data_IF_431468281441
#
_entry.id   IF_431468281441
#
_cell.length_a   1.000
_cell.length_b   1.000
_cell.length_c   1.000
_cell.angle_alpha   90.00
_cell.angle_beta   90.00
_cell.angle_gamma   90.00
#
_symmetry.space_group_name_H-M   'P 1'
#
loop_
_entity.id
_entity.type
_entity.pdbx_description
1 polymer ?
#
# COMPACT_ATOMS: atom_id res chain seq x y z
N UNK A 1 -5.41 18.93 28.58
CA UNK A 1 -4.67 18.01 27.80
C UNK A 1 -4.88 16.98 27.77
N UNK A 2 -5.59 15.96 28.55
CA UNK A 2 -6.28 15.12 28.89
C UNK A 2 -7.68 14.71 27.74
N UNK A 3 -8.48 15.54 28.07
CA UNK A 3 -9.30 15.79 26.74
C UNK A 3 -8.49 15.56 25.43
N UNK A 4 -7.63 16.66 24.90
CA UNK A 4 -7.11 16.65 23.59
C UNK A 4 -6.61 15.29 23.45
N UNK A 5 -5.51 14.41 23.95
CA UNK A 5 -5.28 13.16 23.95
C UNK A 5 -6.32 12.20 23.83
N UNK A 6 -7.33 11.93 24.27
CA UNK A 6 -8.16 11.28 24.13
C UNK A 6 -9.12 11.38 22.59
N UNK A 7 -9.52 12.68 22.75
CA UNK A 7 -9.62 13.06 20.98
C UNK A 7 -8.82 12.34 20.05
N UNK A 8 -7.99 12.85 19.70
CA UNK A 8 -6.66 12.71 18.89
C UNK A 8 -6.46 11.38 19.23
N UNK A 9 -6.49 9.83 20.25
CA UNK A 9 -6.01 8.94 19.71
C UNK A 9 -7.63 8.35 19.30
N UNK A 10 -8.85 8.43 19.64
CA UNK A 10 -10.10 8.56 18.96
C UNK A 10 -9.97 8.56 17.43
N UNK A 11 -9.59 9.80 17.27
CA UNK A 11 -9.32 10.50 15.28
C UNK A 11 -8.73 9.59 15.02
N UNK A 12 -7.57 8.99 15.18
CA UNK A 12 -6.69 8.40 15.04
C UNK A 12 -7.06 6.71 14.48
N UNK A 13 -7.86 6.13 15.47
CA UNK A 13 -8.25 4.90 15.32
C UNK A 13 -9.55 4.91 14.49
N UNK A 14 -10.20 6.17 14.39
CA UNK A 14 -11.47 5.94 12.88
C UNK A 14 -10.57 5.80 11.81
N UNK A 15 -9.73 6.70 11.92
CA UNK A 15 -9.10 6.81 10.48
C UNK A 15 -7.97 5.83 9.69
N UNK A 16 -7.85 5.49 10.97
CA UNK A 16 -6.91 3.75 10.69
C UNK A 16 -7.69 3.10 9.89
N UNK A 17 -9.37 2.94 10.57
CA UNK A 17 -10.07 1.99 10.29
C UNK A 17 -11.23 2.40 8.25
N UNK A 18 -10.87 4.25 8.37
CA UNK A 18 -10.99 4.43 6.90
C UNK A 18 -10.43 4.05 6.08
N UNK A 19 -8.94 4.28 6.30
CA UNK A 19 -7.33 3.44 5.76
C UNK A 19 -7.69 1.75 5.21
N UNK A 20 -8.06 1.28 6.92
CA UNK A 20 -8.24 -0.14 5.91
C UNK A 20 -9.08 -0.57 5.04
N UNK A 21 -10.02 0.33 4.90
CA UNK A 21 -11.48 -0.11 4.47
C UNK A 21 -10.84 0.65 2.74
N UNK A 22 -10.46 1.93 3.05
CA UNK A 22 -9.79 2.43 1.51
C UNK A 22 -8.65 1.44 0.50
N UNK A 23 -8.22 0.54 1.55
CA UNK A 23 -6.88 0.08 0.98
C UNK A 23 -7.38 -1.46 0.83
N UNK A 24 -8.29 -1.70 1.10
CA UNK A 24 -9.25 -3.04 0.73
C UNK A 24 -9.60 -2.90 -0.61
N UNK A 25 -10.47 -1.74 -0.53
CA UNK A 25 -10.99 -2.01 -2.10
C UNK A 25 -9.88 -1.30 -3.32
N UNK A 26 -8.68 -0.90 -2.84
CA UNK A 26 -7.43 -0.05 -3.74
C UNK A 26 -6.93 -1.61 -4.39
N UNK A 27 -7.03 -2.54 -3.46
CA UNK A 27 -5.67 -3.83 -3.27
C UNK A 27 -6.62 -5.00 -3.65
N UNK A 28 -8.00 -4.98 -3.09
CA UNK A 28 -8.54 -6.12 -3.50
C UNK A 28 -9.35 -6.19 -4.90
N UNK A 29 -10.25 -5.37 -5.10
CA UNK A 29 -10.89 -4.61 -6.41
C UNK A 29 -9.76 -3.90 -7.49
N UNK A 30 -9.33 -2.76 -7.22
CA UNK A 30 -8.82 -1.98 -8.36
C UNK A 30 -7.45 -2.52 -9.01
N UNK A 31 -6.69 -3.10 -8.34
CA UNK A 31 -5.66 -3.43 -8.48
C UNK A 31 -5.80 -5.09 -9.29
N UNK A 32 -6.26 -6.12 -8.41
CA UNK A 32 -7.13 -7.16 -8.67
C UNK A 32 -7.61 -7.05 -10.55
N UNK A 33 -8.50 -5.98 -10.46
CA UNK A 33 -9.05 -5.72 -11.75
C UNK A 33 -8.12 -4.79 -12.63
N UNK A 34 -6.85 -4.54 -12.49
CA UNK A 34 -5.89 -4.41 -13.62
C UNK A 34 -4.98 -5.84 -13.65
N UNK A 35 -5.24 -6.34 -12.65
CA UNK A 35 -4.67 -7.65 -13.03
C UNK A 35 -5.10 -8.70 -13.66
N UNK A 36 -6.07 -8.59 -13.84
CA UNK A 36 -7.34 -9.22 -14.75
C UNK A 36 -7.00 -9.14 -16.06
N UNK A 37 -7.10 -7.37 -16.02
CA UNK A 37 -6.76 -6.98 -17.80
C UNK A 37 -5.49 -7.36 -18.00
N UNK A 38 -4.52 -7.43 -17.44
CA UNK A 38 -2.97 -7.49 -17.76
C UNK A 38 -3.17 -9.33 -18.37
N UNK A 39 -3.76 -10.11 -17.59
CA UNK A 39 -3.95 -11.45 -18.04
C UNK A 39 -4.92 -11.56 -19.74
N UNK A 40 -5.54 -10.52 -19.71
CA UNK A 40 -6.46 -10.59 -20.60
C UNK A 40 -5.83 -9.97 -22.08
N UNK A 41 -5.21 -9.14 -21.61
CA UNK A 41 -3.94 -8.46 -22.69
C UNK A 41 -2.65 -9.37 -23.17
N UNK A 42 -2.23 -10.15 -22.23
CA UNK A 42 -1.42 -11.15 -22.72
C UNK A 42 -2.09 -12.54 -23.71
N UNK A 43 -2.99 -12.25 -23.62
CA UNK A 43 -3.61 -13.57 -24.97
C UNK A 43 -4.31 -12.79 -26.02
N UNK A 44 -3.65 -11.68 -26.62
CA UNK A 44 -4.55 -10.75 -27.50
C UNK A 44 -5.39 -9.96 -27.32
N UNK A 45 -6.52 -9.69 -26.03
CA UNK A 45 -7.50 -9.07 -25.34
C UNK A 45 -6.89 -7.80 -25.96
N UNK A 46 -7.79 -6.30 -25.24
CA UNK A 46 -7.38 -5.10 -25.08
C UNK A 46 -6.37 -4.59 -24.25
N UNK A 47 -5.25 -3.58 -25.24
CA UNK A 47 -4.30 -3.35 -24.07
C UNK A 47 -4.28 -2.51 -22.91
N UNK A 48 -5.35 -2.22 -21.92
CA UNK A 48 -5.75 -1.57 -21.24
C UNK A 48 -5.27 -1.99 -19.72
N UNK A 49 -3.73 -1.59 -19.77
CA UNK A 49 -3.30 -1.71 -18.53
C UNK A 49 -2.11 -0.63 -18.04
N UNK A 50 -2.48 0.50 -17.56
CA UNK A 50 -1.94 1.68 -17.08
C UNK A 50 -1.98 1.78 -16.16
N UNK A 51 -0.94 1.77 -15.46
CA UNK A 51 -0.81 1.67 -13.84
C UNK A 51 -0.78 2.95 -13.54
N UNK A 52 -0.78 4.40 -13.89
CA UNK A 52 -0.51 5.89 -13.47
C UNK A 52 -1.34 6.19 -12.59
N UNK A 53 -2.65 5.42 -12.91
CA UNK A 53 -3.82 5.86 -11.84
C UNK A 53 -3.71 4.96 -10.56
N UNK A 54 -3.19 3.70 -10.55
CA UNK A 54 -2.79 3.14 -9.42
C UNK A 54 -1.83 3.28 -8.61
N UNK A 55 -0.63 3.70 -9.47
CA UNK A 55 0.82 4.61 -8.82
C UNK A 55 0.17 5.49 -7.74
N UNK A 56 -0.68 7.02 -8.41
CA UNK A 56 -0.86 8.08 -7.85
C UNK A 56 -1.67 7.85 -6.66
N UNK A 57 -2.81 6.49 -6.65
CA UNK A 57 -3.54 6.23 -5.48
C UNK A 57 -2.53 5.43 -4.22
N UNK A 58 -2.19 4.60 -4.80
CA UNK A 58 -1.41 3.84 -4.10
C UNK A 58 -0.37 4.99 -3.23
N UNK A 59 -0.05 5.79 -3.81
CA UNK A 59 1.55 6.48 -3.26
C UNK A 59 0.81 7.54 -2.60
N UNK A 60 -0.11 8.34 -2.61
CA UNK A 60 -0.96 9.15 -1.59
C UNK A 60 -1.71 8.46 -0.68
N UNK A 61 -1.92 7.40 -0.56
CA UNK A 61 -2.51 6.46 0.82
C UNK A 61 -1.34 5.96 1.46
N UNK A 62 -0.05 5.58 0.66
CA UNK A 62 1.05 5.50 1.42
C UNK A 62 2.12 6.64 2.67
N UNK A 63 2.15 7.51 1.87
CA UNK A 63 2.08 9.01 2.21
C UNK A 63 1.37 9.19 3.55
N UNK A 64 0.09 9.27 3.19
CA UNK A 64 -0.86 9.21 4.13
C UNK A 64 -0.90 8.62 5.22
N UNK A 65 -0.42 7.32 5.22
CA UNK A 65 0.33 6.03 6.50
C UNK A 65 1.35 6.40 6.98
N UNK A 66 2.66 7.36 6.51
CA UNK A 66 3.52 7.25 6.79
C UNK A 66 3.43 8.35 7.88
N UNK A 67 3.06 9.52 7.06
CA UNK A 67 2.27 10.96 8.12
C UNK A 67 1.60 10.15 9.35
N UNK A 68 0.62 9.24 9.05
CA UNK A 68 -0.24 8.70 10.76
C UNK A 68 0.86 8.44 11.30
N UNK A 69 1.88 7.19 10.83
CA UNK A 69 3.09 6.43 11.58
C UNK A 69 4.23 7.57 12.78
N UNK A 70 4.60 8.86 12.05
CA UNK A 70 4.45 9.74 12.37
C UNK A 70 4.05 10.67 13.52
N UNK A 71 2.55 10.69 13.23
CA UNK A 71 2.14 11.18 14.49
C UNK A 71 1.81 10.22 15.89
N UNK A 72 2.10 8.71 15.71
CA UNK A 72 1.72 7.97 16.71
C UNK A 72 3.44 7.91 17.08
N UNK A 73 4.45 8.21 16.76
CA UNK A 73 5.84 8.12 17.35
C UNK A 73 5.72 10.40 18.25
N UNK A 74 4.82 10.60 17.45
CA UNK A 74 5.24 11.99 18.22
C UNK A 74 3.89 12.04 19.48
N UNK A 75 3.14 10.92 19.59
CA UNK A 75 2.28 10.80 21.30
C UNK A 75 3.15 10.68 21.75
N UNK A 76 4.14 9.29 21.30
CA UNK A 76 5.32 8.66 22.14
C UNK A 76 6.52 9.62 22.51
N UNK A 77 6.71 10.31 22.48
CA UNK A 77 7.62 11.44 22.93
C UNK A 77 6.96 12.34 23.42
N UNK A 78 5.52 12.77 23.87
CA UNK A 78 4.68 13.19 24.41
C UNK A 78 4.52 12.82 25.60
N UNK A 79 4.12 11.29 25.53
CA UNK A 79 3.92 10.41 26.68
C UNK A 79 5.20 10.78 27.49
N UNK A 80 6.17 10.24 26.89
CA UNK A 80 7.76 10.34 27.41
C UNK A 80 8.00 11.64 28.71
N UNK A 81 7.22 12.33 27.93
CA UNK A 81 7.49 13.92 28.81
C UNK A 81 6.81 14.30 29.91
N UNK A 82 5.42 14.45 29.19
CA UNK A 82 4.06 14.19 30.62
C UNK A 82 3.46 13.33 30.36
N UNK A 83 2.83 12.08 31.09
CA UNK A 83 1.83 11.38 31.42
C UNK A 83 1.29 11.23 33.24
N UNK A 84 0.35 10.58 33.17
CA UNK A 84 -0.68 10.75 34.36
C UNK A 84 -1.16 9.13 34.33
N UNK A 85 -1.85 8.76 35.35
CA UNK A 85 -2.94 7.67 35.58
C UNK A 85 -3.86 7.22 34.79
N UNK A 86 -4.27 6.30 33.66
CA UNK A 86 -5.28 6.50 32.81
C UNK A 86 -4.97 7.37 31.55
N UNK A 87 -3.23 7.88 31.29
CA UNK A 87 -3.09 8.04 30.27
C UNK A 87 -3.38 7.67 28.90
N UNK A 88 -4.20 7.68 27.43
CA UNK A 88 -5.35 7.18 26.97
C UNK A 88 -4.00 7.04 25.61
N UNK A 89 -2.61 8.05 25.87
CA UNK A 89 -1.18 7.11 24.77
C UNK A 89 -0.99 5.98 25.49
N UNK A 90 -0.88 5.47 26.19
CA UNK A 90 -0.24 4.44 26.92
C UNK A 90 -1.52 3.36 26.52
N UNK A 91 -2.11 3.26 26.90
CA UNK A 91 -3.64 2.68 26.91
C UNK A 91 -3.81 2.24 25.09
N UNK A 92 -3.47 2.84 24.42
CA UNK A 92 -3.79 2.72 22.98
C UNK A 92 -3.26 2.87 21.68
N UNK A 93 -2.06 3.13 22.23
CA UNK A 93 -0.89 3.43 21.07
C UNK A 93 0.02 2.48 20.41
N UNK A 94 -0.17 1.33 21.34
CA UNK A 94 0.48 0.19 21.23
C UNK A 94 -0.70 -0.38 20.02
N UNK A 95 -1.85 -0.65 20.18
CA UNK A 95 -2.70 -1.09 18.88
C UNK A 95 -2.68 0.07 17.52
N UNK A 96 -2.29 1.44 18.15
CA UNK A 96 -2.68 2.10 16.92
C UNK A 96 -1.07 1.60 15.92
N UNK A 97 -0.07 1.39 16.15
CA UNK A 97 1.46 1.67 15.78
C UNK A 97 1.12 -0.04 15.27
N UNK A 98 0.62 -0.68 16.18
CA UNK A 98 0.93 -2.03 15.38
C UNK A 98 -0.44 -2.50 13.99
N UNK A 99 -1.41 -1.35 14.15
CA UNK A 99 -2.41 -1.72 13.14
C UNK A 99 -1.31 -0.48 11.58
N UNK A 100 -1.62 0.47 11.95
CA UNK A 100 -0.53 1.33 10.51
C UNK A 100 0.51 0.75 10.25
N UNK A 101 1.13 -0.18 11.09
CA UNK A 101 2.10 -0.98 10.77
C UNK A 101 1.71 -1.88 9.62
N UNK A 102 1.26 -2.68 9.84
CA UNK A 102 0.45 -4.16 8.87
C UNK A 102 0.26 -2.96 8.05
N UNK A 103 -0.97 -1.66 7.67
CA UNK A 103 -1.24 -1.12 6.80
C UNK A 103 -0.63 -0.70 6.05
N UNK A 104 0.85 -0.81 6.03
CA UNK A 104 1.55 0.19 5.04
C UNK A 104 2.11 -1.46 4.80
N UNK A 105 2.61 -2.64 5.81
CA UNK A 105 2.91 -3.28 5.32
C UNK A 105 2.46 -3.75 4.09
N UNK A 106 1.18 -4.21 4.49
CA UNK A 106 0.55 -4.67 3.47
C UNK A 106 -0.12 -4.26 1.99
N UNK A 107 0.25 -2.94 2.29
CA UNK A 107 -0.04 -1.99 1.13
C UNK A 107 1.45 -2.25 0.37
N UNK A 108 2.23 -1.80 0.65
CA UNK A 108 3.90 -2.20 0.06
C UNK A 108 3.67 -3.66 -0.71
N UNK A 109 3.47 -4.46 -0.15
CA UNK A 109 3.34 -6.00 -0.61
C UNK A 109 2.61 -6.00 -1.83
N UNK A 110 1.24 -5.32 -1.76
CA UNK A 110 0.26 -5.29 -2.89
C UNK A 110 0.83 -4.50 -3.89
N UNK A 111 1.44 -3.56 -3.69
CA UNK A 111 2.41 -2.07 -4.38
C UNK A 111 3.55 -2.85 -5.33
N UNK A 112 4.02 -3.94 -4.62
CA UNK A 112 5.02 -4.71 -5.81
C UNK A 112 4.64 -5.84 -6.68
N UNK A 113 4.38 -5.47 -8.21
CA UNK A 113 3.55 -5.97 -9.04
C UNK A 113 4.74 -6.22 -10.40
N UNK A 114 4.71 -7.21 -11.25
CA UNK A 114 4.76 -7.29 -12.55
C UNK A 114 4.28 -6.42 -13.54
N UNK A 115 4.85 -5.17 -13.89
CA UNK A 115 4.56 -4.32 -14.76
C UNK A 115 4.57 -5.37 -16.71
N UNK A 116 5.30 -5.89 -16.87
CA UNK A 116 5.68 -6.72 -18.43
C UNK A 116 5.96 -8.02 -17.43
N UNK A 117 5.06 -9.04 -18.36
CA UNK A 117 5.38 -10.10 -18.45
C UNK A 117 6.58 -10.82 -18.61
N UNK A 118 7.10 -11.70 -18.59
CA UNK A 118 8.12 -12.28 -19.33
C UNK A 118 7.71 -12.65 -20.63
N UNK A 119 8.76 -12.29 -21.77
CA UNK A 119 8.04 -12.31 -22.86
C UNK A 119 9.53 -12.31 -23.59
N UNK A 120 9.68 -13.46 -24.68
CA UNK A 120 10.73 -13.39 -26.17
C UNK A 120 10.54 -12.22 -27.06
N UNK A 121 12.17 -11.40 -27.15
CA UNK A 121 11.91 -10.21 -28.13
C UNK A 121 11.46 -10.69 -28.80
N UNK A 122 11.77 -11.59 -29.51
CA UNK A 122 11.17 -12.55 -31.07
C UNK A 122 10.21 -13.26 -31.73
N UNK A 123 9.30 -13.09 -30.10
CA UNK A 123 7.89 -13.18 -30.09
C UNK A 123 7.06 -12.48 -28.99
N UNK A 124 6.86 -11.55 -29.38
CA UNK A 124 6.04 -10.44 -28.73
C UNK A 124 4.72 -10.22 -28.42
N UNK A 125 4.06 -11.57 -29.06
CA UNK A 125 2.75 -11.54 -29.04
C UNK A 125 2.40 -13.27 -28.57
N UNK A 126 3.38 -13.66 -27.71
CA UNK A 126 3.74 -14.95 -27.10
C UNK A 126 4.06 -14.55 -25.72
N UNK A 127 3.40 -13.84 -24.99
CA UNK A 127 4.13 -13.97 -23.78
C UNK A 127 4.09 -14.77 -23.01
N UNK A 128 4.74 -15.75 -21.56
CA UNK A 128 4.69 -16.77 -20.94
C UNK A 128 4.89 -17.87 -21.49
N UNK A 129 5.19 -17.76 -22.94
CA UNK A 129 6.27 -18.44 -23.80
C UNK A 129 7.71 -18.73 -23.64
N UNK A 130 8.40 -19.35 -23.00
CA UNK A 130 9.91 -19.28 -22.66
C UNK A 130 10.46 -20.40 -23.49
N UNK A 131 11.62 -20.13 -24.25
CA UNK A 131 12.26 -21.07 -25.12
C UNK A 131 13.52 -21.45 -24.37
N UNK A 132 14.30 -22.49 -23.56
CA UNK A 132 14.90 -22.99 -23.09
C UNK A 132 16.46 -22.25 -24.10
N UNK A 133 17.35 -21.39 -23.90
CA UNK A 133 18.29 -20.82 -24.51
C UNK A 133 18.08 -19.77 -25.15
N UNK A 134 16.89 -19.57 -25.05
CA UNK A 134 17.02 -17.94 -25.19
C UNK A 134 16.37 -16.91 -24.12
N UNK A 135 16.87 -15.55 -24.96
CA UNK A 135 16.60 -14.43 -23.87
C UNK A 135 15.20 -14.24 -23.65
N UNK A 136 15.08 -13.75 -22.37
CA UNK A 136 13.71 -13.31 -22.28
C UNK A 136 13.99 -12.18 -21.83
N UNK A 137 12.51 -11.36 -21.58
CA UNK A 137 12.94 -9.95 -20.55
C UNK A 137 11.56 -9.80 -20.06
N UNK A 138 11.88 -9.27 -18.47
CA UNK A 138 10.35 -8.87 -17.73
C UNK A 138 10.37 -7.50 -17.07
N UNK A 139 9.51 -6.76 -16.64
CA UNK A 139 9.64 -5.81 -15.88
C UNK A 139 9.02 -5.68 -14.61
N UNK A 140 9.23 -5.10 -13.79
CA UNK A 140 8.40 -4.89 -12.21
C UNK A 140 8.67 -3.96 -12.19
N UNK A 141 7.56 -3.41 -11.20
CA UNK A 141 7.68 -1.89 -10.58
C UNK A 141 6.74 -2.20 -9.22
N UNK A 142 7.25 -1.31 -8.61
CA UNK A 142 6.27 -0.67 -6.87
C UNK A 142 5.83 0.60 -7.25
N UNK A 143 4.56 0.41 -7.08
CA UNK A 143 3.43 0.80 -7.16
C UNK A 143 3.71 2.54 -5.83
N UNK A 144 4.50 2.07 -5.43
CA UNK A 144 4.60 3.57 -4.51
C UNK A 144 5.94 4.05 -4.63
N UNK A 145 5.58 4.96 -4.59
CA UNK A 145 6.70 6.63 -5.51
C UNK A 145 7.26 7.34 -4.59
N UNK A 146 8.03 6.86 -3.61
CA UNK A 146 8.99 7.47 -2.70
C UNK A 146 10.44 7.89 -3.43
N UNK A 147 10.33 9.10 -3.55
CA UNK A 147 11.73 9.72 -3.72
C UNK A 147 12.80 9.35 -3.49
#
# INVERSE_FOLDING_TARGET
LDQLRRQIVTEMGGLLTAMDYVQKNLTDEELADWKRRQQIACIGGPPNICLDRLETWITSLAESQLQIRQQIKKLEELQQKVSYKGDPIIQHRPALEEKIVDLFRNLMKSAFVVERQPCMPMHPDRPLVIKTGVQFTNKVRLLVKFP
#
